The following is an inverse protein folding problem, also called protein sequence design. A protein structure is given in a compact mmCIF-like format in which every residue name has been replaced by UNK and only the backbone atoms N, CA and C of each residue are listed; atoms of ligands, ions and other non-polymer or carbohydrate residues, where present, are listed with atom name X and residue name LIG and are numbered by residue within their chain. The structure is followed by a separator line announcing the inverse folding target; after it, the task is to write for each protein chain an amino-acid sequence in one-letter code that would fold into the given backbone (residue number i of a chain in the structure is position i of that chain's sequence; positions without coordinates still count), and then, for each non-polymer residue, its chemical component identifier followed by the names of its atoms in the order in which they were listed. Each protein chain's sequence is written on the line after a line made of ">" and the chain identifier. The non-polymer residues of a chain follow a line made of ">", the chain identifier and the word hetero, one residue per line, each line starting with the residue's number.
data_IF_425044224413
#
_entry.id   IF_425044224413
#
_cell.length_a   1.000
_cell.length_b   1.000
_cell.length_c   1.000
_cell.angle_alpha   90.00
_cell.angle_beta   90.00
_cell.angle_gamma   90.00
#
_symmetry.space_group_name_H-M   'P 1'
#
loop_
_entity.id
_entity.type
_entity.pdbx_description
1 polymer ?
#
# COMPACT_ATOMS: atom_id res chain seq x y z
N UNK A 1 6.22 -12.71 18.43
CA UNK A 1 7.56 -12.69 18.43
C UNK A 1 7.36 -13.78 17.18
N UNK A 2 6.58 -14.56 16.76
CA UNK A 2 6.82 -15.23 15.65
C UNK A 2 6.46 -14.30 14.20
N UNK A 3 6.18 -13.08 14.23
CA UNK A 3 6.44 -12.21 13.31
C UNK A 3 7.70 -11.62 12.76
N UNK A 4 8.05 -11.68 13.70
CA UNK A 4 10.08 -11.39 13.43
C UNK A 4 10.87 -12.79 13.05
N UNK A 5 10.43 -13.60 13.38
CA UNK A 5 11.10 -15.29 12.80
C UNK A 5 10.91 -15.24 11.33
N UNK A 6 9.84 -15.43 11.01
CA UNK A 6 9.30 -15.33 9.77
C UNK A 6 9.69 -13.79 8.52
N UNK A 7 9.41 -12.85 9.23
CA UNK A 7 10.19 -11.74 8.60
C UNK A 7 11.44 -12.51 7.68
N UNK A 8 12.37 -12.65 8.96
CA UNK A 8 14.10 -12.88 9.23
C UNK A 8 14.04 -14.38 7.89
N UNK A 9 13.39 -15.07 8.19
CA UNK A 9 13.66 -16.24 7.72
C UNK A 9 13.00 -16.58 5.91
N UNK A 10 12.21 -15.86 5.81
CA UNK A 10 11.29 -15.65 4.32
C UNK A 10 11.27 -14.29 3.64
N UNK A 11 10.91 -13.41 4.34
CA UNK A 11 10.88 -12.20 3.74
C UNK A 11 12.02 -11.15 3.10
N UNK A 12 12.93 -11.62 4.18
CA UNK A 12 14.15 -10.72 3.98
C UNK A 12 14.90 -11.42 2.95
N UNK A 13 14.93 -12.95 3.04
CA UNK A 13 16.00 -13.49 2.10
C UNK A 13 15.39 -13.40 0.32
N UNK A 14 14.07 -13.61 0.41
CA UNK A 14 12.98 -13.15 -1.35
C UNK A 14 13.46 -11.69 -1.52
N UNK A 15 13.34 -10.70 -0.52
CA UNK A 15 13.41 -8.72 -1.11
C UNK A 15 15.13 -9.41 -2.00
N UNK A 16 16.05 -9.63 -0.88
CA UNK A 16 17.10 -10.03 -1.52
C UNK A 16 17.90 -10.53 -2.66
N UNK A 17 17.06 -11.74 -2.72
CA UNK A 17 17.04 -12.24 -4.44
C UNK A 17 16.32 -11.27 -5.33
N UNK A 18 15.54 -11.42 -5.13
CA UNK A 18 14.72 -10.18 -6.05
C UNK A 18 15.65 -9.10 -6.65
N UNK A 19 15.97 -8.11 -5.49
CA UNK A 19 16.95 -7.29 -5.65
C UNK A 19 18.57 -7.39 -6.50
N UNK A 20 19.07 -8.43 -5.93
CA UNK A 20 19.83 -8.88 -6.66
C UNK A 20 19.54 -9.26 -7.82
N UNK A 21 18.79 -10.46 -8.67
CA UNK A 21 18.05 -10.89 -9.75
C UNK A 21 18.04 -9.29 -10.31
N UNK A 22 17.44 -8.24 -9.93
CA UNK A 22 17.21 -7.40 -11.05
C UNK A 22 18.63 -6.51 -11.22
N UNK A 23 18.92 -6.84 -10.57
CA UNK A 23 21.00 -5.91 -10.48
C UNK A 23 21.96 -6.08 -11.48
N UNK A 24 21.53 -7.69 -11.51
CA UNK A 24 22.48 -8.30 -12.23
C UNK A 24 21.53 -8.68 -13.67
N UNK A 25 20.38 -8.88 -14.08
CA UNK A 25 19.89 -8.37 -15.22
C UNK A 25 19.35 -7.22 -16.04
N UNK A 26 19.55 -6.02 -15.33
CA UNK A 26 19.63 -4.88 -15.93
C UNK A 26 18.30 -4.75 -16.90
N UNK A 27 17.36 -5.80 -16.65
CA UNK A 27 16.15 -6.36 -17.88
C UNK A 27 14.73 -5.45 -16.88
N UNK A 28 14.05 -5.28 -17.46
CA UNK A 28 12.33 -5.44 -17.37
C UNK A 28 12.13 -6.74 -17.02
N UNK A 29 11.08 -7.35 -15.35
CA UNK A 29 10.26 -8.40 -15.00
C UNK A 29 10.77 -9.63 -16.33
N UNK A 30 9.75 -9.55 -17.67
CA UNK A 30 10.12 -10.19 -18.51
C UNK A 30 11.57 -10.52 -18.68
N UNK A 31 12.16 -9.62 -19.18
CA UNK A 31 13.87 -10.05 -19.84
C UNK A 31 14.40 -10.47 -18.35
N UNK A 32 13.85 -10.22 -17.40
CA UNK A 32 14.78 -10.91 -16.34
C UNK A 32 14.62 -12.57 -15.46
N UNK A 33 13.55 -12.89 -15.62
CA UNK A 33 12.97 -14.11 -15.99
C UNK A 33 13.57 -15.10 -17.44
N UNK A 34 13.38 -14.14 -18.13
CA UNK A 34 13.88 -14.96 -19.86
C UNK A 34 15.72 -15.29 -19.38
N UNK A 35 16.09 -14.36 -18.92
CA UNK A 35 17.75 -14.37 -18.77
C UNK A 35 18.11 -15.61 -17.84
N UNK A 36 17.45 -15.68 -16.82
CA UNK A 36 17.38 -16.93 -15.56
C UNK A 36 16.87 -17.84 -16.10
N UNK A 37 15.87 -18.44 -16.17
CA UNK A 37 15.24 -19.81 -16.57
C UNK A 37 15.00 -19.77 -18.04
N UNK A 38 15.49 -19.50 -18.85
CA UNK A 38 15.20 -19.77 -20.45
C UNK A 38 14.02 -18.82 -20.98
N UNK A 39 13.73 -19.20 -22.36
CA UNK A 39 12.87 -18.96 -23.58
C UNK A 39 11.39 -19.17 -22.34
N UNK A 40 11.64 -20.62 -22.48
CA UNK A 40 10.57 -21.00 -21.55
C UNK A 40 9.75 -21.11 -20.47
N UNK A 41 10.72 -19.92 -20.27
CA UNK A 41 10.10 -19.68 -18.75
C UNK A 41 9.38 -17.55 -18.98
N UNK A 42 9.70 -17.31 -20.54
CA UNK A 42 8.29 -16.12 -20.70
C UNK A 42 7.26 -15.94 -20.12
N UNK A 43 6.63 -16.94 -20.51
CA UNK A 43 4.72 -17.27 -19.55
C UNK A 43 5.04 -16.65 -18.24
N UNK A 44 5.77 -17.09 -17.25
CA UNK A 44 5.79 -16.76 -16.16
C UNK A 44 6.25 -15.39 -15.64
N UNK A 45 6.94 -14.75 -16.29
CA UNK A 45 7.20 -13.38 -16.42
C UNK A 45 5.94 -12.62 -16.79
N UNK A 46 5.66 -13.37 -17.90
CA UNK A 46 3.86 -12.88 -18.21
C UNK A 46 2.94 -12.44 -17.30
N UNK A 47 2.62 -13.47 -16.92
CA UNK A 47 1.57 -13.61 -15.18
C UNK A 47 2.40 -12.75 -14.48
N UNK A 48 3.44 -13.13 -13.58
CA UNK A 48 3.65 -11.80 -13.03
C UNK A 48 3.43 -10.29 -13.40
N UNK A 49 3.89 -9.89 -14.24
CA UNK A 49 3.53 -8.72 -14.95
C UNK A 49 2.20 -8.16 -14.93
N UNK A 50 1.72 -9.33 -15.62
CA UNK A 50 -0.30 -9.24 -14.95
C UNK A 50 -0.67 -8.75 -14.09
N UNK A 51 -0.19 -9.53 -12.83
CA UNK A 51 -0.21 -9.53 -11.46
C UNK A 51 -0.27 -8.08 -11.22
N UNK A 52 0.97 -8.10 -11.25
CA UNK A 52 1.65 -6.68 -11.11
C UNK A 52 0.05 -5.86 -11.73
N UNK A 53 -0.10 -5.37 -12.91
CA UNK A 53 -1.05 -4.26 -13.58
C UNK A 53 -2.29 -4.29 -12.63
N UNK A 54 -2.67 -5.65 -12.42
CA UNK A 54 -3.90 -5.74 -11.72
C UNK A 54 -3.81 -4.99 -10.42
N UNK A 55 -3.07 -5.34 -9.72
CA UNK A 55 -2.71 -4.95 -7.89
C UNK A 55 -2.26 -2.93 -8.87
N UNK A 56 -2.35 -2.79 -8.94
CA UNK A 56 -1.70 -1.17 -9.48
C UNK A 56 -3.22 -0.20 -10.17
N UNK A 57 -3.38 -0.97 -10.91
CA UNK A 57 -5.29 -1.00 -11.10
C UNK A 57 -6.16 -0.45 -10.00
N UNK A 58 -6.16 -1.47 -8.80
CA UNK A 58 -6.64 -1.72 -7.58
C UNK A 58 -6.18 -0.44 -6.73
N UNK A 59 -5.02 -0.14 -6.83
CA UNK A 59 -4.46 0.73 -6.19
C UNK A 59 -4.44 2.12 -6.19
N UNK A 60 -5.01 2.36 -7.78
CA UNK A 60 -5.38 3.76 -8.33
C UNK A 60 -6.41 4.19 -8.21
N UNK A 61 -7.31 3.28 -7.63
CA UNK A 61 -8.83 3.59 -7.07
C UNK A 61 -8.80 3.91 -5.70
N UNK A 62 -7.98 3.37 -4.70
CA UNK A 62 -7.95 3.91 -3.72
C UNK A 62 -7.27 5.16 -3.19
N UNK A 63 -6.06 5.67 -4.10
CA UNK A 63 -5.73 6.93 -3.95
C UNK A 63 -6.77 7.78 -4.42
N UNK A 64 -7.27 7.85 -5.32
CA UNK A 64 -8.55 8.65 -5.98
C UNK A 64 -9.77 8.64 -4.69
N UNK A 65 -9.98 8.09 -3.74
CA UNK A 65 -10.74 7.61 -2.80
C UNK A 65 -9.79 8.85 -1.54
N UNK A 66 -8.79 8.59 -1.71
CA UNK A 66 -7.82 9.72 -0.60
C UNK A 66 -7.82 11.34 -1.11
N UNK A 67 -7.39 11.22 -2.57
CA UNK A 67 -7.78 12.54 -3.11
C UNK A 67 -8.96 13.32 -2.85
N UNK A 68 -10.25 12.23 -3.37
CA UNK A 68 -11.50 13.07 -2.77
C UNK A 68 -11.96 13.35 -1.90
N UNK A 69 -11.47 12.65 -0.59
CA UNK A 69 -11.48 13.39 0.35
C UNK A 69 -10.65 14.11 0.92
N UNK A 70 -9.73 14.09 1.00
CA UNK A 70 -9.11 15.46 1.39
C UNK A 70 -9.83 16.72 0.82
N UNK A 71 -9.92 16.69 -0.93
CA UNK A 71 -11.15 17.60 -1.31
C UNK A 71 -11.60 17.95 -0.42
N UNK A 72 -12.43 17.14 -0.06
CA UNK A 72 -13.86 17.63 0.81
C UNK A 72 -13.93 17.97 2.31
N UNK A 73 -12.68 17.58 2.72
CA UNK A 73 -12.01 18.21 3.96
C UNK A 73 -12.14 20.08 3.75
N UNK A 74 -11.28 20.14 2.35
CA UNK A 74 -10.97 21.61 1.83
C UNK A 74 -12.38 22.63 1.70
N UNK A 75 -13.32 22.24 1.34
CA UNK A 75 -14.94 22.43 1.09
C UNK A 75 -15.88 22.42 1.44
N UNK A 76 -15.81 21.31 2.67
CA UNK A 76 -17.00 21.30 3.21
C UNK A 76 -16.93 20.98 4.55
N UNK A 77 -17.34 21.30 5.48
CA UNK A 77 -17.23 21.62 7.43
C UNK A 77 -17.68 19.75 7.23
N UNK A 78 -16.96 18.81 8.10
CA UNK A 78 -16.49 17.48 8.36
C UNK A 78 -17.81 17.12 9.31
N UNK A 79 -18.69 16.23 8.68
CA UNK A 79 -19.93 15.64 9.27
C UNK A 79 -19.13 15.29 10.63
N UNK A 80 -20.06 15.41 12.24
CA UNK A 80 -19.90 15.30 13.04
C UNK A 80 -19.75 13.89 13.86
N UNK A 81 -20.73 12.90 13.33
CA UNK A 81 -21.38 11.90 13.32
C UNK A 81 -20.71 11.07 12.38
N UNK A 82 -20.03 9.83 13.38
CA UNK A 82 -19.80 8.68 12.65
C UNK A 82 -20.98 7.95 11.23
N UNK A 83 -22.34 8.04 11.72
CA UNK A 83 -23.31 7.53 11.18
C UNK A 83 -23.57 8.30 9.57
N UNK A 84 -22.96 9.66 9.53
CA UNK A 84 -23.38 10.85 8.73
C UNK A 84 -21.71 10.54 7.90
N UNK A 85 -20.55 10.08 8.18
CA UNK A 85 -19.37 10.06 7.63
C UNK A 85 -19.71 8.42 7.20
N UNK A 86 -20.50 7.29 7.57
CA UNK A 86 -20.79 6.06 6.89
C UNK A 86 -22.13 6.42 5.47
N UNK A 87 -22.89 7.30 5.74
CA UNK A 87 -23.58 7.54 4.95
C UNK A 87 -22.95 8.56 3.58
N UNK A 88 -22.05 9.28 3.94
CA UNK A 88 -21.48 9.91 3.02
C UNK A 88 -20.40 9.39 1.86
N UNK A 89 -19.92 8.19 2.75
CA UNK A 89 -19.65 7.24 1.86
C UNK A 89 -19.57 6.21 1.46
N UNK A 90 -21.01 6.12 1.85
CA UNK A 90 -22.03 5.17 1.05
C UNK A 90 -22.27 5.99 -0.52
N UNK A 91 -22.81 7.24 -0.25
CA UNK A 91 -23.32 8.28 -1.04
C UNK A 91 -22.70 8.05 -2.17
N UNK A 92 -21.03 8.65 -1.82
CA UNK A 92 -19.72 8.68 -2.48
C UNK A 92 -19.42 7.64 -2.99
N UNK A 93 -19.73 6.28 -2.78
CA UNK A 93 -19.74 5.11 -3.28
C UNK A 93 -20.67 4.35 -4.69
N UNK A 94 -21.43 4.48 -4.22
CA UNK A 94 -22.80 4.30 -4.63
C UNK A 94 -23.93 4.88 -5.88
N UNK A 95 -23.90 5.87 -4.96
CA UNK A 95 -24.91 7.00 -5.45
C UNK A 95 -24.22 8.15 -7.25
N UNK A 96 -23.24 8.38 -6.84
CA UNK A 96 -22.32 9.56 -6.90
C UNK A 96 -21.48 9.17 -8.12
N UNK A 97 -21.39 9.27 -9.38
CA UNK A 97 -20.20 9.04 -10.68
C UNK A 97 -19.17 10.08 -10.43
N UNK A 98 -18.88 10.89 -9.24
CA UNK A 98 -17.53 11.93 -9.39
C UNK A 98 -16.38 10.94 -8.98
N UNK A 99 -16.63 10.03 -7.83
CA UNK A 99 -15.17 9.61 -7.65
C UNK A 99 -14.66 8.65 -8.50
N UNK A 100 -15.56 8.04 -9.91
CA UNK A 100 -15.06 7.40 -10.73
C UNK A 100 -14.21 8.55 -11.89
N UNK A 101 -15.02 10.22 -11.97
CA UNK A 101 -14.21 11.23 -12.47
C UNK A 101 -12.78 11.21 -11.85
N UNK A 102 -12.60 11.56 -10.61
CA UNK A 102 -11.70 11.66 -9.45
C UNK A 102 -10.48 10.80 -9.85
N UNK A 103 -10.83 9.53 -9.54
CA UNK A 103 -9.96 8.06 -10.45
C UNK A 103 -9.51 8.19 -11.46
N UNK A 104 -10.11 8.50 -12.68
CA UNK A 104 -9.86 8.64 -14.30
C UNK A 104 -8.79 9.90 -14.16
N UNK A 105 -8.85 10.96 -13.67
CA UNK A 105 -7.74 12.28 -13.45
C UNK A 105 -6.49 11.81 -12.53
N UNK A 106 -6.88 10.72 -11.61
CA UNK A 106 -5.62 10.43 -10.97
C UNK A 106 -5.02 9.51 -11.39
N UNK A 107 -5.51 8.43 -12.34
CA UNK A 107 -4.63 7.83 -13.59
C UNK A 107 -4.03 8.29 -14.56
N UNK A 108 -5.05 9.35 -15.11
CA UNK A 108 -4.37 10.56 -15.89
C UNK A 108 -2.89 11.43 -15.10
N UNK A 109 -2.95 11.32 -13.87
CA UNK A 109 -1.97 11.94 -13.71
C UNK A 109 -0.85 11.46 -13.48
N UNK A 110 -0.90 10.01 -12.86
CA UNK A 110 0.00 8.66 -12.82
C UNK A 110 0.49 8.31 -13.97
N UNK A 111 -0.21 8.35 -15.20
CA UNK A 111 0.36 8.61 -16.64
C UNK A 111 1.10 9.23 -16.86
N UNK A 112 0.66 10.75 -16.59
CA UNK A 112 1.86 12.12 -16.55
C UNK A 112 3.17 11.82 -16.00
N UNK A 113 2.99 11.19 -14.71
CA UNK A 113 4.16 11.11 -13.70
C UNK A 113 5.33 9.86 -14.22
N UNK A 114 4.74 8.51 -14.76
CA UNK A 114 5.24 7.67 -15.92
C UNK A 114 6.03 8.39 -17.12
N UNK A 115 5.23 9.20 -18.09
CA UNK A 115 6.09 9.49 -19.14
C UNK A 115 7.35 10.27 -18.53
N UNK A 116 7.58 11.12 -17.78
CA UNK A 116 8.69 11.76 -17.38
C UNK A 116 9.93 11.04 -17.02
N UNK A 117 9.33 9.48 -17.09
CA UNK A 117 10.59 8.24 -16.30
C UNK A 117 10.92 8.65 -15.43
N UNK A 118 11.76 7.39 -15.00
CA UNK A 118 12.67 6.86 -13.57
C UNK A 118 13.39 8.47 -12.82
N UNK A 119 13.58 9.40 -13.65
CA UNK A 119 14.29 10.75 -12.56
C UNK A 119 13.14 11.57 -11.88
N UNK A 120 11.85 11.25 -12.59
CA UNK A 120 10.75 12.26 -11.92
C UNK A 120 9.57 11.41 -10.88
N UNK A 121 9.94 10.08 -11.24
CA UNK A 121 9.38 9.53 -10.17
C UNK A 121 10.47 9.42 -8.57
N UNK A 122 11.54 9.33 -9.18
CA UNK A 122 12.80 9.39 -7.53
C UNK A 122 12.13 10.47 -7.15
N UNK A 123 12.28 12.13 -7.86
CA UNK A 123 11.92 13.30 -7.23
C UNK A 123 10.79 12.97 -6.11
N UNK A 124 9.58 12.59 -6.83
CA UNK A 124 8.36 12.58 -6.35
C UNK A 124 8.50 11.29 -4.85
N UNK A 125 9.05 10.42 -4.74
CA UNK A 125 8.84 9.60 -4.09
C UNK A 125 9.90 10.12 -2.96
N UNK A 126 11.14 11.12 -3.02
CA UNK A 126 12.01 11.89 -2.17
C UNK A 126 11.02 12.60 -1.44
N UNK A 127 10.10 13.44 -1.87
CA UNK A 127 9.06 14.35 -1.24
C UNK A 127 7.96 13.20 -0.42
N UNK A 128 7.44 12.36 -1.09
CA UNK A 128 6.24 11.47 -0.97
C UNK A 128 6.32 11.06 0.40
N UNK A 129 7.59 10.17 0.65
CA UNK A 129 8.25 9.24 1.88
C UNK A 129 8.55 10.43 3.30
N UNK A 130 9.33 11.57 3.39
CA UNK A 130 9.19 12.28 4.29
C UNK A 130 7.83 13.15 4.82
N UNK A 131 6.80 13.41 3.14
CA UNK A 131 5.91 14.00 4.12
C UNK A 131 4.72 13.08 4.33
N UNK A 132 5.04 11.31 4.05
CA UNK A 132 3.76 10.63 5.00
C UNK A 132 4.88 10.11 6.42
N UNK A 133 6.13 10.43 6.81
CA UNK A 133 6.75 10.05 7.73
C UNK A 133 6.23 11.36 8.91
N UNK A 134 5.94 12.96 8.44
CA UNK A 134 5.73 14.01 8.70
C UNK A 134 4.42 13.70 9.38
N UNK A 135 3.05 13.28 8.82
CA UNK A 135 1.95 13.11 9.02
C UNK A 135 1.59 12.56 9.96
N UNK A 136 2.75 11.34 10.16
CA UNK A 136 2.49 9.84 10.60
C UNK A 136 2.88 10.31 12.37
N UNK A 137 4.13 10.99 12.14
CA UNK A 137 4.68 11.94 13.20
C UNK A 137 3.85 13.04 14.23
N UNK A 138 3.22 13.42 13.43
CA UNK A 138 2.26 14.64 13.67
C UNK A 138 1.04 14.20 14.15
N UNK A 139 0.20 12.85 13.63
CA UNK A 139 -0.73 12.44 14.13
C UNK A 139 -0.70 11.40 15.48
N UNK A 140 0.45 11.24 15.76
CA UNK A 140 1.24 10.39 16.90
C UNK A 140 1.07 10.87 17.95
N UNK A 141 2.10 12.46 17.62
CA UNK A 141 1.68 13.35 18.76
C UNK A 141 0.39 13.78 19.09
N UNK A 142 -0.20 13.97 17.89
CA UNK A 142 -1.66 14.59 18.20
C UNK A 142 -2.52 13.45 18.99
N UNK A 143 -2.24 12.15 19.14
CA UNK A 143 -3.06 11.18 19.51
C UNK A 143 -2.62 10.94 21.11
N UNK A 144 -1.48 10.73 21.21
CA UNK A 144 -0.96 11.17 22.55
C UNK A 144 -1.46 12.25 23.33
N UNK A 145 -1.72 13.57 23.08
CA UNK A 145 -2.20 14.79 23.67
C UNK A 145 -3.86 14.19 24.02
N UNK A 146 -4.74 13.33 23.62
CA UNK A 146 -5.82 13.07 23.75
C UNK A 146 -6.46 11.85 24.92
N UNK A 147 -7.65 12.66 26.06
CA UNK A 147 -7.54 12.05 27.00
C UNK A 147 -7.74 10.61 26.15
N UNK A 148 -7.58 9.45 27.62
CA UNK A 148 -7.36 7.57 27.22
C UNK A 148 -6.17 7.15 26.11
N UNK A 149 -5.58 8.32 25.73
CA UNK A 149 -4.21 7.89 25.25
C UNK A 149 -3.50 6.30 26.02
N UNK A 150 -3.22 6.46 27.10
CA UNK A 150 -3.04 5.70 27.94
C UNK A 150 -3.69 3.97 27.61
N UNK A 151 -4.90 3.68 27.39
CA UNK A 151 -5.54 2.36 27.02
C UNK A 151 -4.94 2.03 25.69
N UNK A 152 -5.26 2.89 25.01
CA UNK A 152 -5.08 3.16 23.81
C UNK A 152 -3.28 2.07 22.80
N UNK A 153 -2.65 2.85 23.87
CA UNK A 153 -0.89 1.43 24.16
C UNK A 153 -1.38 0.40 24.98
N UNK A 154 -1.60 0.65 26.37
CA UNK A 154 -1.67 -0.78 26.80
C UNK A 154 -2.65 -1.80 25.65
N UNK A 155 -3.70 -1.58 24.64
CA UNK A 155 -4.40 -2.27 23.82
C UNK A 155 -3.41 -2.60 23.12
N UNK A 156 -2.50 -1.80 22.59
CA UNK A 156 -1.64 -2.12 21.52
C UNK A 156 -0.26 -3.17 21.85
N UNK A 157 0.09 -2.86 23.07
CA UNK A 157 0.91 -3.76 23.56
C UNK A 157 1.03 -4.98 24.55
N UNK A 158 0.07 -5.31 24.74
CA UNK A 158 -0.61 -6.49 25.80
C UNK A 158 -0.56 -7.60 25.18
N UNK A 159 0.37 -8.42 25.22
CA UNK A 159 1.27 -9.65 24.55
C UNK A 159 -0.43 -10.50 24.98
N UNK A 160 -1.39 -10.97 23.60
CA UNK A 160 -1.83 -12.39 23.57
C UNK A 160 -1.01 -13.35 23.81
N UNK A 161 -0.53 -13.84 24.31
CA UNK A 161 0.06 -15.40 24.39
C UNK A 161 -0.88 -16.47 24.30
N UNK A 162 -2.15 -16.33 24.84
CA UNK A 162 -2.80 -17.64 23.99
C UNK A 162 -2.68 -18.03 22.41
N UNK A 163 -2.63 -16.65 21.87
CA UNK A 163 -3.12 -17.13 20.22
C UNK A 163 -2.07 -17.73 20.11
N UNK A 164 -0.55 -17.91 20.41
CA UNK A 164 0.70 -18.19 19.47
C UNK A 164 0.57 -19.98 19.08
N UNK A 165 -0.28 -20.61 19.59
CA UNK A 165 -0.47 -21.81 18.97
C UNK A 165 -1.03 -21.98 17.99
N UNK A 166 -1.97 -20.82 17.50
CA UNK A 166 -2.90 -21.21 16.04
C UNK A 166 -2.18 -21.45 15.15
N UNK A 167 -2.40 -22.46 14.33
CA UNK A 167 -1.96 -22.35 13.08
C UNK A 167 -2.30 -21.98 12.07
N UNK A 168 -3.26 -20.99 12.39
CA UNK A 168 -3.69 -20.37 11.26
C UNK A 168 -2.97 -18.45 11.47
N UNK A 169 -2.49 -18.66 12.17
CA UNK A 169 -2.25 -16.83 12.68
C UNK A 169 -0.60 -16.93 11.68
N UNK A 170 0.24 -18.39 11.82
CA UNK A 170 1.50 -18.20 10.76
C UNK A 170 1.41 -18.64 9.35
N UNK A 171 0.19 -19.18 8.84
CA UNK A 171 -0.30 -18.72 7.58
C UNK A 171 -1.02 -17.35 7.46
N UNK A 172 -1.48 -16.63 8.02
CA UNK A 172 -1.94 -15.22 7.30
C UNK A 172 -0.78 -14.75 7.35
N UNK A 173 0.45 -14.81 8.51
CA UNK A 173 1.29 -13.86 8.03
C UNK A 173 2.42 -14.25 6.82
N UNK A 174 2.41 -15.28 6.65
CA UNK A 174 2.64 -15.70 5.43
C UNK A 174 2.15 -15.02 4.06
N UNK A 175 0.75 -14.68 3.94
CA UNK A 175 0.33 -14.33 2.73
C UNK A 175 0.14 -13.08 2.89
N UNK A 176 -0.13 -12.33 3.88
CA UNK A 176 -0.53 -10.77 3.85
C UNK A 176 0.93 -10.15 2.91
N UNK A 177 1.89 -10.79 2.82
CA UNK A 177 3.09 -9.78 2.29
C UNK A 177 3.59 -10.56 1.02
N UNK A 178 2.96 -11.44 0.57
CA UNK A 178 3.22 -12.01 -0.71
C UNK A 178 1.90 -11.83 -1.99
N UNK A 179 1.55 -10.24 -1.68
CA UNK A 179 0.04 -9.88 -2.36
C UNK A 179 0.89 -8.34 -2.29
#
# INVERSE_FOLDING_TARGET
>A
MVWFIMLYLWSVPITLVEYTMGRFTRCSILGSVCKFLGTKAFWLGGWYAAVVMFVSAYYCVVVGWCVYYTFLFVVVELPSDENEGLAAFNHLVRETYWPVIIHVLCAGVCGICLYGGIRRIEKVNLVLVPLLLSVLLFTLAWSLTREYAEVGIQFLFTPAWCKCSQFEEWFCLCIVKSL
#
